data_IF_924475627901
#
_entry.id   IF_924475627901
#
_cell.length_a   1.000
_cell.length_b   1.000
_cell.length_c   1.000
_cell.angle_alpha   90.00
_cell.angle_beta   90.00
_cell.angle_gamma   90.00
#
_symmetry.space_group_name_H-M   'P 1'
#
loop_
_entity.id
_entity.type
_entity.pdbx_description
1 polymer ?
#
# COMPACT_ATOMS: atom_id res chain seq x y z
N UNK A 1 12.27 -11.48 6.45
CA UNK A 1 11.42 -10.56 6.97
C UNK A 1 9.76 -11.58 6.94
N UNK A 2 9.15 -11.24 8.53
CA UNK A 2 8.15 -11.60 8.55
C UNK A 2 6.97 -11.80 7.68
N UNK A 3 6.20 -12.26 7.47
CA UNK A 3 4.90 -11.60 6.63
C UNK A 3 3.84 -10.49 7.28
N UNK A 4 4.23 -10.59 8.25
CA UNK A 4 3.57 -9.54 9.40
C UNK A 4 4.03 -8.31 8.74
N UNK A 5 5.58 -8.17 8.67
CA UNK A 5 6.51 -7.24 8.40
C UNK A 5 6.36 -6.72 7.02
N UNK A 6 6.15 -7.58 6.46
CA UNK A 6 5.97 -7.25 4.32
C UNK A 6 3.95 -6.54 4.53
N UNK A 7 3.55 -6.90 4.76
CA UNK A 7 2.03 -6.20 5.01
C UNK A 7 1.99 -5.13 5.81
N UNK A 8 2.88 -4.66 6.66
CA UNK A 8 3.01 -3.64 7.55
C UNK A 8 3.52 -2.64 6.42
N UNK A 9 4.78 -3.15 6.01
CA UNK A 9 6.00 -2.35 4.69
C UNK A 9 4.89 -1.95 3.93
N UNK A 10 4.14 -2.62 2.88
CA UNK A 10 3.17 -2.63 1.76
C UNK A 10 2.33 -1.21 2.19
N UNK A 11 1.81 -1.75 3.54
CA UNK A 11 0.77 -0.95 3.78
C UNK A 11 1.50 0.82 4.35
N UNK A 12 2.25 1.31 4.72
CA UNK A 12 2.75 2.00 4.88
C UNK A 12 3.61 2.68 3.59
N UNK A 13 3.99 2.06 2.26
CA UNK A 13 4.03 2.64 1.15
C UNK A 13 3.35 3.18 0.37
N UNK A 14 2.07 2.08 0.40
CA UNK A 14 1.01 2.59 0.04
C UNK A 14 0.27 4.12 0.11
N UNK A 15 0.21 4.65 1.92
CA UNK A 15 -0.03 5.27 2.39
C UNK A 15 0.61 6.76 2.01
N UNK A 16 2.12 6.43 1.83
CA UNK A 16 3.51 7.12 0.97
C UNK A 16 2.40 7.28 -0.32
N UNK A 17 2.41 6.81 -0.76
CA UNK A 17 1.73 6.95 -2.72
C UNK A 17 0.81 7.90 -2.38
N UNK A 18 0.10 7.67 -1.56
CA UNK A 18 -1.34 8.90 -1.29
C UNK A 18 -0.82 10.07 -0.70
N UNK A 19 0.02 10.19 -0.19
CA UNK A 19 0.55 11.78 0.00
C UNK A 19 1.08 12.41 -0.54
N UNK A 20 2.21 11.23 -2.49
CA UNK A 20 2.88 12.09 -3.07
C UNK A 20 2.08 12.73 -3.73
N UNK A 21 0.86 11.68 -4.23
CA UNK A 21 -0.10 12.18 -5.69
C UNK A 21 -1.12 13.60 -4.48
N UNK A 22 -1.41 13.75 -3.43
CA UNK A 22 -1.71 15.05 -2.48
C UNK A 22 -0.96 16.02 -2.75
N UNK A 23 0.47 15.64 -2.56
CA UNK A 23 1.43 16.80 -2.73
C UNK A 23 1.23 18.10 -3.42
N UNK A 24 1.56 18.02 -4.99
CA UNK A 24 0.91 19.15 -5.76
C UNK A 24 -0.09 19.98 -5.72
N UNK A 25 -1.65 19.45 -4.84
CA UNK A 25 -2.86 19.93 -4.22
C UNK A 25 -1.93 20.82 -3.26
N UNK A 26 -0.98 20.48 -2.34
CA UNK A 26 -0.46 21.71 -1.57
C UNK A 26 0.03 22.52 -1.91
N UNK A 27 1.33 22.12 -2.82
CA UNK A 27 1.82 23.30 -3.49
C UNK A 27 1.60 24.15 -4.61
N UNK A 28 0.05 24.03 -4.98
CA UNK A 28 -0.27 25.14 -5.92
C UNK A 28 0.01 25.17 -7.47
N UNK A 29 1.41 24.01 -7.98
CA UNK A 29 1.71 23.81 -9.10
C UNK A 29 1.30 22.34 -10.00
N UNK A 30 0.26 22.77 -10.93
CA UNK A 30 -0.70 21.64 -11.19
C UNK A 30 0.16 21.13 -12.37
N UNK A 31 1.27 21.98 -13.26
CA UNK A 31 1.67 21.43 -13.88
C UNK A 31 3.41 20.21 -14.21
N UNK A 32 3.97 20.59 -12.65
CA UNK A 32 4.66 19.53 -12.26
C UNK A 32 3.51 18.32 -11.66
N UNK A 33 2.88 18.85 -10.95
CA UNK A 33 1.74 18.15 -10.20
C UNK A 33 1.37 16.47 -10.36
N UNK A 34 1.05 16.85 -12.19
CA UNK A 34 0.77 15.49 -12.92
C UNK A 34 1.46 14.54 -12.54
N UNK A 35 3.41 14.91 -12.78
CA UNK A 35 3.93 13.56 -12.75
C UNK A 35 3.85 13.44 -11.21
N UNK A 36 4.11 13.83 -9.77
CA UNK A 36 3.96 13.07 -8.66
C UNK A 36 2.48 12.62 -7.97
N UNK A 37 1.29 12.82 -9.15
CA UNK A 37 0.04 12.55 -9.33
C UNK A 37 -0.10 11.24 -9.73
N UNK A 38 1.16 10.86 -10.99
CA UNK A 38 1.34 9.49 -12.15
C UNK A 38 1.95 8.56 -10.94
N UNK A 39 2.97 9.11 -10.56
CA UNK A 39 4.11 8.64 -9.74
C UNK A 39 3.04 7.81 -8.17
N UNK A 40 2.11 8.94 -7.44
CA UNK A 40 1.34 8.43 -6.11
C UNK A 40 0.65 7.28 -6.61
N UNK A 41 -0.05 7.27 -7.46
CA UNK A 41 -1.38 6.69 -7.93
C UNK A 41 -0.91 5.36 -8.45
N UNK A 42 0.05 5.16 -9.37
CA UNK A 42 1.08 4.07 -9.66
C UNK A 42 1.67 2.96 -8.70
N UNK A 43 2.35 3.75 -7.83
CA UNK A 43 2.94 3.39 -6.41
C UNK A 43 1.81 2.68 -5.65
N UNK A 44 0.43 3.43 -5.51
CA UNK A 44 -0.66 3.09 -4.45
C UNK A 44 -0.97 1.57 -4.97
N UNK A 45 -1.18 1.69 -6.11
CA UNK A 45 -1.52 0.80 -7.05
C UNK A 45 -0.66 -0.71 -7.09
N UNK A 46 0.74 -0.43 -7.40
CA UNK A 46 1.31 -1.56 -7.56
C UNK A 46 1.65 -2.11 -6.00
N UNK A 47 1.41 -1.61 -4.72
CA UNK A 47 1.74 -1.66 -3.19
C UNK A 47 0.84 -2.55 -3.04
N UNK A 48 -0.39 -2.05 -3.16
CA UNK A 48 -1.98 -2.42 -3.21
C UNK A 48 -2.10 -4.15 -3.66
N UNK A 49 -1.70 -4.26 -5.02
CA UNK A 49 -1.59 -5.55 -5.53
C UNK A 49 -0.38 -6.24 -5.13
N UNK A 50 0.64 -6.08 -4.56
CA UNK A 50 2.05 -6.55 -4.31
C UNK A 50 1.71 -6.97 -2.70
N UNK A 51 0.83 -6.42 -2.03
CA UNK A 51 0.15 -6.32 -0.82
C UNK A 51 -0.32 -7.60 -0.98
N UNK A 52 -1.71 -7.85 -1.93
CA UNK A 52 -2.75 -8.81 -1.82
C UNK A 52 -1.94 -10.31 -2.57
N UNK A 53 -0.62 -10.18 -3.12
CA UNK A 53 -0.23 -11.16 -4.01
C UNK A 53 0.65 -11.93 -3.23
N UNK A 54 1.66 -11.43 -1.92
CA UNK A 54 2.19 -11.81 -1.15
C UNK A 54 1.27 -11.98 0.27
N UNK A 55 0.69 -11.81 0.93
CA UNK A 55 -0.59 -12.14 1.58
C UNK A 55 -1.81 -13.51 1.23
N UNK A 56 -2.25 -13.16 0.17
CA UNK A 56 -3.03 -14.28 -0.20
C UNK A 56 -2.11 -15.81 -0.25
N UNK A 57 -0.84 -16.25 0.29
CA UNK A 57 -0.13 -17.21 0.87
C UNK A 57 -0.26 -17.16 1.89
N UNK A 58 -0.98 -16.46 3.30
CA UNK A 58 -1.27 -16.48 4.55
C UNK A 58 -2.73 -16.73 4.91
N UNK A 59 -3.67 -17.19 3.59
CA UNK A 59 -5.32 -17.62 4.21
C UNK A 59 -5.15 -18.54 4.57
N UNK A 60 -3.84 -19.61 4.27
CA UNK A 60 -4.00 -20.77 4.67
C UNK A 60 -3.33 -20.91 6.07
N UNK A 61 -3.14 -19.81 6.89
CA UNK A 61 -2.42 -19.84 8.14
C UNK A 61 -3.74 -18.81 9.03
N UNK A 62 -4.81 -19.09 8.88
CA UNK A 62 -5.87 -18.39 9.78
C UNK A 62 -5.27 -19.34 10.95
N UNK A 63 -4.66 -18.82 12.10
CA UNK A 63 -4.73 -19.75 13.51
C UNK A 63 -6.04 -20.09 13.47
N UNK A 64 -6.26 -21.60 14.07
CA UNK A 64 -7.57 -21.96 14.42
C UNK A 64 -7.77 -21.21 15.96
N UNK A 65 -7.97 -20.20 16.01
CA UNK A 65 -7.86 -19.31 17.41
C UNK A 65 -9.29 -18.82 17.71
N UNK A 66 -10.42 -19.88 16.91
CA UNK A 66 -11.82 -19.24 16.65
C UNK A 66 -12.76 -20.48 16.98
N UNK A 67 -12.13 -21.63 17.61
CA UNK A 67 -12.49 -23.33 17.85
C UNK A 67 -12.36 -23.36 19.13
N UNK A 68 -12.50 -22.22 20.29
CA UNK A 68 -12.40 -22.57 21.68
C UNK A 68 -13.80 -22.13 22.14
N UNK A 69 -15.06 -22.04 22.83
CA UNK A 69 -15.89 -21.92 22.86
C UNK A 69 -16.69 -20.65 22.69
#
# INVERSE_FOLDING_TARGET
MTKSVTRTLLTILMYAGVAVFLFPYFTGRITTGVLFMIIGAGATVLFGILRCYLTEGDCGRIPHHSRDW
#
